data_IF_496904827170
#
_entry.id   IF_496904827170
#
_cell.length_a   1.000
_cell.length_b   1.000
_cell.length_c   1.000
_cell.angle_alpha   90.00
_cell.angle_beta   90.00
_cell.angle_gamma   90.00
#
_symmetry.space_group_name_H-M   'P 1'
#
loop_
_entity.id
_entity.type
_entity.pdbx_description
1 polymer ?
#
# COMPACT_ATOMS: atom_id res chain seq x y z
N UNK A 1 27.66 8.17 -1.29
CA UNK A 1 27.14 6.79 -2.47
C UNK A 1 28.68 6.67 -3.30
N UNK A 2 29.53 6.04 -2.91
CA UNK A 2 30.93 5.60 -3.56
C UNK A 2 29.83 4.67 -5.05
N UNK A 3 29.29 5.05 -6.20
CA UNK A 3 28.89 4.84 -7.30
C UNK A 3 30.09 4.78 -8.33
N UNK A 4 30.58 4.17 -9.03
CA UNK A 4 31.14 3.73 -10.36
C UNK A 4 30.07 4.89 -11.79
N UNK A 5 30.61 5.17 -12.31
CA UNK A 5 29.94 5.59 -13.28
C UNK A 5 28.93 5.45 -14.21
N UNK A 6 28.96 4.35 -14.43
CA UNK A 6 28.53 3.26 -14.74
C UNK A 6 27.21 2.74 -14.36
N UNK A 7 27.10 2.99 -12.86
CA UNK A 7 26.13 2.31 -12.03
C UNK A 7 25.53 3.68 -11.35
N UNK A 8 26.22 4.70 -11.63
CA UNK A 8 24.64 6.14 -11.94
C UNK A 8 24.52 6.27 -12.96
N UNK A 9 25.04 6.03 -14.39
CA UNK A 9 24.30 6.22 -14.94
C UNK A 9 22.83 5.09 -15.46
N UNK A 10 23.21 3.90 -14.97
CA UNK A 10 22.37 2.88 -14.79
C UNK A 10 20.87 3.56 -13.78
N UNK A 11 21.61 4.14 -12.32
CA UNK A 11 19.71 5.27 -11.75
C UNK A 11 19.61 6.22 -12.11
N UNK A 12 20.21 6.65 -13.26
CA UNK A 12 19.59 8.09 -13.83
C UNK A 12 18.76 7.28 -14.91
N UNK A 13 18.81 6.42 -15.44
CA UNK A 13 18.18 6.03 -16.84
C UNK A 13 17.06 5.26 -15.93
N UNK A 14 16.77 4.80 -14.52
CA UNK A 14 15.87 4.09 -14.36
C UNK A 14 14.43 5.57 -14.39
N UNK A 15 13.49 4.59 -15.02
CA UNK A 15 12.44 5.35 -14.83
C UNK A 15 11.55 5.42 -13.24
N UNK A 16 10.95 6.33 -12.73
CA UNK A 16 10.54 6.44 -11.60
C UNK A 16 9.46 5.92 -11.41
N UNK A 17 8.39 5.32 -12.17
CA UNK A 17 7.51 4.44 -12.14
C UNK A 17 7.51 3.17 -11.98
N UNK A 18 9.40 3.01 -11.83
CA UNK A 18 9.36 1.28 -12.58
C UNK A 18 9.51 0.78 -11.00
N UNK A 19 9.85 1.25 -10.15
CA UNK A 19 10.42 0.84 -8.73
C UNK A 19 11.47 0.11 -8.44
N UNK A 20 11.95 0.30 -9.52
CA UNK A 20 13.34 -0.35 -9.64
C UNK A 20 14.16 0.58 -8.74
N UNK A 21 15.59 0.16 -8.78
CA UNK A 21 16.45 0.77 -7.94
C UNK A 21 18.23 -0.20 -8.15
N UNK A 22 18.68 0.72 -7.52
CA UNK A 22 20.31 -0.36 -7.56
C UNK A 22 20.86 -0.49 -6.10
N UNK A 23 20.80 -1.98 -6.03
CA UNK A 23 21.91 -2.21 -4.77
C UNK A 23 23.16 -2.44 -4.93
N UNK A 24 24.67 -1.63 -4.35
CA UNK A 24 25.66 -1.93 -4.06
C UNK A 24 25.83 -2.70 -3.04
N UNK A 25 26.64 -3.97 -2.98
CA UNK A 25 27.25 -4.89 -1.89
C UNK A 25 28.55 -4.59 -2.54
N UNK A 26 29.89 -4.17 -2.14
CA UNK A 26 31.54 -4.04 -1.94
C UNK A 26 31.09 -3.33 -3.64
N UNK A 27 31.97 -4.63 -4.15
CA UNK A 27 31.75 -4.23 -5.79
C UNK A 27 30.97 -4.57 -6.46
N UNK A 28 29.89 -5.85 -5.93
CA UNK A 28 28.74 -6.03 -6.67
C UNK A 28 28.19 -5.04 -6.54
N UNK A 29 26.94 -5.05 -7.81
CA UNK A 29 25.67 -4.14 -7.61
C UNK A 29 24.81 -5.03 -8.76
N UNK A 30 23.64 -4.88 -8.07
CA UNK A 30 22.46 -5.53 -8.77
C UNK A 30 21.13 -4.14 -8.86
N UNK A 31 20.79 -4.51 -9.98
CA UNK A 31 19.27 -3.85 -10.33
C UNK A 31 18.10 -4.75 -9.74
N UNK A 32 17.55 -3.88 -8.49
CA UNK A 32 16.22 -4.73 -7.44
C UNK A 32 14.44 -4.14 -8.20
N UNK A 33 13.78 -4.85 -8.36
CA UNK A 33 12.37 -4.50 -8.61
C UNK A 33 11.69 -4.65 -7.14
N UNK A 34 11.54 -3.39 -6.59
CA UNK A 34 10.04 -3.99 -5.74
C UNK A 34 8.64 -4.03 -6.33
N UNK A 35 8.58 -5.47 -6.20
CA UNK A 35 7.32 -5.44 -6.88
C UNK A 35 5.53 -5.96 -5.55
N UNK A 36 5.33 -4.82 -5.55
CA UNK A 36 4.43 -4.94 -4.74
C UNK A 36 3.19 -5.29 -5.16
N UNK A 37 2.71 -5.60 -6.16
CA UNK A 37 1.44 -6.06 -7.41
C UNK A 37 0.74 -7.23 -6.46
N UNK A 38 -0.46 -6.94 -5.81
CA UNK A 38 -1.51 -7.38 -5.44
C UNK A 38 -1.44 -7.08 -3.71
N UNK A 39 -0.30 -6.09 -3.08
CA UNK A 39 -0.31 -6.04 -1.80
C UNK A 39 -1.23 -4.63 -0.89
N UNK A 40 -2.45 -4.31 -1.81
CA UNK A 40 -3.20 -3.59 -1.95
C UNK A 40 -3.67 -3.12 -0.78
N UNK A 41 -4.12 -4.27 -0.01
CA UNK A 41 -5.02 -4.14 1.31
C UNK A 41 -3.62 -3.97 2.28
N UNK A 42 -2.81 -4.39 2.06
CA UNK A 42 -1.45 -4.05 3.26
C UNK A 42 -0.63 -2.56 3.12
N UNK A 43 -1.13 -2.37 1.77
CA UNK A 43 -0.10 -1.17 1.45
C UNK A 43 -1.07 0.28 1.84
N UNK A 44 -2.54 0.18 1.78
CA UNK A 44 -3.35 0.58 2.55
C UNK A 44 -3.61 0.41 4.00
N UNK A 45 -3.09 0.31 4.93
CA UNK A 45 -2.60 0.16 6.32
C UNK A 45 -1.11 0.82 6.38
N UNK A 46 0.16 0.15 5.90
CA UNK A 46 1.47 0.69 6.06
C UNK A 46 1.37 1.95 5.43
N UNK A 47 0.95 2.23 4.22
CA UNK A 47 1.48 3.60 3.34
C UNK A 47 0.03 4.25 3.10
N UNK A 48 -0.62 4.52 4.25
CA UNK A 48 -2.00 5.05 3.63
C UNK A 48 -2.09 6.38 3.32
N UNK A 49 -3.07 6.64 2.56
CA UNK A 49 -3.00 8.28 2.06
C UNK A 49 -3.90 8.99 3.04
N UNK A 50 -4.04 10.38 3.04
CA UNK A 50 -4.64 11.08 3.95
C UNK A 50 -6.29 10.81 3.50
N UNK A 51 -6.49 10.92 2.75
CA UNK A 51 -8.25 10.40 2.70
C UNK A 51 -8.65 8.90 2.87
N UNK A 52 -7.56 7.89 3.16
CA UNK A 52 -7.50 6.87 4.04
C UNK A 52 -7.51 6.81 5.27
N UNK A 53 -6.67 7.65 5.86
CA UNK A 53 -6.74 7.53 7.27
C UNK A 53 -7.91 8.23 7.69
N UNK A 54 -8.51 9.06 7.12
CA UNK A 54 -9.86 9.72 7.17
C UNK A 54 -11.09 8.63 7.52
N UNK A 55 -10.85 7.48 6.78
CA UNK A 55 -11.77 6.86 6.22
C UNK A 55 -11.28 6.05 7.68
N UNK A 56 -10.03 5.69 8.03
CA UNK A 56 -10.02 4.29 9.06
C UNK A 56 -10.25 5.11 10.47
N UNK A 57 -10.20 6.31 10.52
CA UNK A 57 -10.95 7.22 11.62
C UNK A 57 -12.18 6.54 11.74
N UNK A 58 -12.77 6.92 10.76
CA UNK A 58 -14.56 7.00 11.24
C UNK A 58 -14.78 5.31 10.79
N UNK A 59 -14.18 4.82 10.56
CA UNK A 59 -14.24 3.09 10.65
C UNK A 59 -13.89 2.71 12.12
N UNK A 60 -13.38 3.05 13.01
CA UNK A 60 -12.34 3.11 13.99
C UNK A 60 -13.86 3.85 15.39
N UNK A 61 -14.17 4.81 14.92
CA UNK A 61 -15.11 5.35 16.01
C UNK A 61 -16.66 4.64 15.53
N UNK A 62 -17.09 4.31 14.50
CA UNK A 62 -18.01 3.41 14.15
C UNK A 62 -18.07 2.12 14.65
N UNK A 63 -16.89 1.23 14.97
CA UNK A 63 -16.64 0.04 15.59
C UNK A 63 -16.31 0.45 17.16
N UNK A 64 -15.78 1.28 17.38
CA UNK A 64 -15.81 1.56 19.08
C UNK A 64 -17.54 1.73 19.49
N UNK A 65 -18.24 3.01 18.95
CA UNK A 65 -19.41 3.34 19.38
C UNK A 65 -20.64 1.69 19.36
N UNK A 66 -20.61 0.59 18.34
CA UNK A 66 -21.16 0.01 18.36
C UNK A 66 -21.31 -1.07 19.08
N UNK A 67 -19.41 -1.26 19.43
CA UNK A 67 -18.75 -2.37 20.83
C UNK A 67 -19.46 -2.02 22.34
N UNK A 68 -19.05 -0.30 22.32
CA UNK A 68 -19.44 -0.07 23.65
C UNK A 68 -18.13 0.00 24.52
N UNK A 69 -16.70 0.21 23.42
CA UNK A 69 -15.42 0.30 23.70
C UNK A 69 -14.59 1.59 23.32
N UNK A 70 -13.77 1.64 24.00
CA UNK A 70 -13.03 2.71 23.57
C UNK A 70 -11.61 2.35 22.45
N UNK A 71 -11.20 3.25 21.67
CA UNK A 71 -10.64 3.34 20.50
C UNK A 71 -9.22 2.20 20.48
N UNK A 72 -9.28 2.51 21.65
CA UNK A 72 -7.28 1.87 22.18
C UNK A 72 -7.90 0.58 22.17
N UNK A 73 -8.59 -0.03 22.39
CA UNK A 73 -9.54 -1.57 22.90
C UNK A 73 -10.00 -2.14 21.54
N UNK A 74 -9.51 -1.51 20.43
CA UNK A 74 -10.16 -2.20 19.25
C UNK A 74 -9.21 -3.14 18.98
N UNK A 75 -9.15 -4.11 18.45
CA UNK A 75 -8.54 -5.61 17.74
C UNK A 75 -8.71 -5.48 16.06
N UNK A 76 -7.21 -5.30 15.36
CA UNK A 76 -7.43 -5.24 13.92
C UNK A 76 -8.78 -6.32 13.35
N UNK A 77 -9.08 -7.79 14.27
CA UNK A 77 -10.21 -8.21 13.42
C UNK A 77 -12.06 -7.73 13.53
N UNK A 78 -11.80 -6.71 14.20
CA UNK A 78 -12.89 -6.08 14.26
C UNK A 78 -13.42 -4.83 13.18
N UNK A 79 -12.35 -4.27 12.74
CA UNK A 79 -12.17 -2.98 12.06
C UNK A 79 -11.88 -2.91 10.85
N UNK A 80 -10.77 -3.88 10.55
CA UNK A 80 -9.85 -4.13 9.59
C UNK A 80 -10.53 -4.31 8.15
N UNK A 81 -11.63 -5.36 7.97
CA UNK A 81 -12.43 -5.97 6.92
C UNK A 81 -13.24 -4.61 6.48
N UNK A 82 -13.69 -3.78 7.52
CA UNK A 82 -14.99 -2.63 6.85
C UNK A 82 -14.06 -1.54 6.26
N UNK A 83 -12.57 -1.57 7.13
CA UNK A 83 -11.72 -0.69 6.38
C UNK A 83 -11.00 -0.80 4.55
N UNK A 84 -10.70 -2.06 4.83
CA UNK A 84 -10.77 -2.59 3.36
C UNK A 84 -11.91 -2.19 2.05
N UNK A 85 -13.14 -2.47 2.48
CA UNK A 85 -14.20 -2.28 2.05
C UNK A 85 -14.07 -0.94 1.57
N UNK A 86 -13.99 -0.04 2.72
CA UNK A 86 -14.47 1.65 2.32
C UNK A 86 -13.24 2.38 1.54
N UNK A 87 -12.04 1.84 1.82
CA UNK A 87 -10.93 2.65 1.44
C UNK A 87 -10.66 3.00 0.09
N UNK A 88 -10.00 4.50 -0.59
CA UNK A 88 -9.96 4.71 -1.58
C UNK A 88 -8.74 4.06 -2.39
N UNK A 89 -8.70 3.95 -3.89
CA UNK A 89 -7.78 3.21 -4.19
C UNK A 89 -7.26 1.87 -4.30
N UNK A 90 -8.54 1.10 -3.72
CA UNK A 90 -8.49 -0.39 -3.99
C UNK A 90 -8.11 -0.66 -4.71
N UNK A 91 -8.51 -0.67 -6.35
CA UNK A 91 -7.95 -1.36 -7.72
C UNK A 91 -9.37 -2.36 -8.48
N UNK A 92 -9.89 -2.15 -7.60
CA UNK A 92 -11.53 -3.27 -7.33
C UNK A 92 -12.03 -2.08 -8.57
N UNK A 93 -11.49 -2.69 -9.98
CA UNK A 93 -12.90 -2.62 -10.87
C UNK A 93 -13.97 -3.14 -10.23
N UNK A 94 -14.97 -2.79 -10.68
CA UNK A 94 -16.41 -3.15 -10.52
C UNK A 94 -16.16 -4.21 -11.41
N UNK A 95 -16.34 -5.85 -11.08
CA UNK A 95 -17.01 -6.90 -11.84
C UNK A 95 -18.14 -6.64 -11.88
N UNK A 96 -18.80 -5.53 -13.04
CA UNK A 96 -19.77 -5.40 -14.01
C UNK A 96 -20.45 -7.12 -13.95
N UNK A 97 -21.16 -7.18 -13.27
CA UNK A 97 -22.09 -8.68 -13.57
C UNK A 97 -22.98 -8.18 -14.98
N UNK A 98 -22.50 -8.81 -15.81
CA UNK A 98 -23.71 -9.03 -17.72
C UNK A 98 -24.32 -9.95 -16.45
N UNK A 99 -25.67 -9.41 -16.37
CA UNK A 99 -26.75 -10.20 -16.45
C UNK A 99 -26.69 -11.23 -17.77
N UNK A 100 -27.52 -12.37 -17.72
CA UNK A 100 -28.54 -13.15 -19.18
C UNK A 100 -29.11 -12.14 -19.80
N UNK A 101 -29.18 -12.26 -21.14
CA UNK A 101 -30.30 -12.28 -22.23
C UNK A 101 -29.62 -13.09 -22.44
#
# INVERSE_FOLDING_TARGET
LKLTDAEYQVVVSLDERSRCFLVKQGHASAVCQLNLRGMDDALAVISSSTDNIEILHQVLAGKASKLGVSMDQLTPEQWLAEFYANRKGSGKRSSVKDKEV
#
